data_IF_560190381331
#
_entry.id   IF_560190381331
#
_cell.length_a   1.000
_cell.length_b   1.000
_cell.length_c   1.000
_cell.angle_alpha   90.00
_cell.angle_beta   90.00
_cell.angle_gamma   90.00
#
_symmetry.space_group_name_H-M   'P 1'
#
loop_
_entity.id
_entity.type
_entity.pdbx_description
1 polymer ?
#
# COMPACT_ATOMS: atom_id res chain seq x y z
N UNK A 1 28.30 8.31 10.37
CA UNK A 1 27.84 7.31 10.61
C UNK A 1 26.65 6.55 11.57
N UNK A 2 25.41 6.51 11.58
CA UNK A 2 24.87 6.36 13.11
C UNK A 2 24.79 4.87 12.99
N UNK A 3 25.37 4.42 14.06
CA UNK A 3 24.99 3.02 14.87
C UNK A 3 23.79 2.90 14.62
N UNK A 4 23.52 1.01 14.24
CA UNK A 4 22.51 0.39 14.17
C UNK A 4 22.51 -0.06 15.49
N UNK A 5 22.27 0.40 16.53
CA UNK A 5 22.03 0.42 17.90
C UNK A 5 20.55 -0.83 18.11
N UNK A 6 21.08 -1.76 18.34
CA UNK A 6 21.19 -3.11 19.46
C UNK A 6 19.41 -3.38 19.04
N UNK A 7 18.91 -4.48 18.21
CA UNK A 7 16.93 -4.28 18.27
C UNK A 7 17.54 -5.51 19.68
N UNK A 8 17.18 -5.04 20.87
CA UNK A 8 16.85 -6.07 21.98
C UNK A 8 15.78 -6.55 21.68
N UNK A 9 15.78 -7.61 21.21
CA UNK A 9 14.37 -8.58 20.68
C UNK A 9 13.20 -8.32 22.28
N UNK A 10 12.35 -7.61 21.90
CA UNK A 10 11.24 -7.69 22.40
C UNK A 10 10.44 -8.96 22.88
N UNK A 11 10.44 -9.56 24.25
CA UNK A 11 10.10 -10.70 23.90
C UNK A 11 8.56 -10.68 24.77
N UNK A 12 7.57 -11.64 25.08
CA UNK A 12 6.28 -11.94 25.18
C UNK A 12 5.25 -11.02 23.61
N UNK A 13 5.67 -11.97 22.77
CA UNK A 13 4.83 -11.83 21.46
C UNK A 13 3.75 -12.77 21.73
N UNK A 14 2.34 -11.87 22.22
CA UNK A 14 1.02 -12.87 22.28
C UNK A 14 0.42 -12.90 20.85
N UNK A 15 1.26 -13.25 19.87
CA UNK A 15 0.57 -13.79 18.18
C UNK A 15 1.21 -14.41 17.79
N UNK A 16 0.92 -16.13 17.71
CA UNK A 16 1.15 -16.85 17.39
C UNK A 16 0.47 -16.60 16.01
N UNK A 17 1.89 -16.62 14.71
CA UNK A 17 1.40 -17.11 13.61
C UNK A 17 1.20 -18.72 13.23
N UNK A 18 0.52 -19.32 12.81
CA UNK A 18 0.68 -20.69 12.60
C UNK A 18 -0.14 -20.80 11.26
N UNK A 19 0.27 -21.69 9.82
CA UNK A 19 -0.13 -21.91 8.86
C UNK A 19 0.10 -21.21 7.48
N UNK A 20 1.33 -20.69 8.08
CA UNK A 20 2.22 -19.76 6.40
C UNK A 20 2.74 -21.16 5.21
N UNK A 21 1.26 -22.15 5.34
CA UNK A 21 1.05 -23.14 4.07
C UNK A 21 1.43 -22.61 2.70
N UNK A 22 1.03 -23.70 1.58
CA UNK A 22 0.74 -23.35 0.16
C UNK A 22 0.06 -22.31 -0.01
N UNK A 23 -0.71 -21.41 0.95
CA UNK A 23 -1.92 -20.40 0.58
C UNK A 23 -0.81 -19.00 0.52
N UNK A 24 0.26 -19.02 1.02
CA UNK A 24 1.32 -18.12 1.13
C UNK A 24 2.50 -18.35 0.51
N UNK A 25 2.61 -19.12 -0.78
CA UNK A 25 3.36 -19.38 -1.81
C UNK A 25 3.45 -18.55 -2.48
N UNK A 26 2.37 -17.72 -3.07
CA UNK A 26 2.31 -16.33 -3.67
C UNK A 26 3.00 -15.35 -2.92
N UNK A 27 3.60 -15.31 -2.01
CA UNK A 27 4.39 -14.59 -0.80
C UNK A 27 2.96 -13.60 0.03
N UNK A 28 3.50 -12.62 0.37
CA UNK A 28 3.17 -11.61 1.13
C UNK A 28 3.47 -9.92 0.96
N UNK A 29 2.61 -9.15 0.97
CA UNK A 29 2.89 -7.39 1.28
C UNK A 29 2.90 -6.91 2.49
N UNK A 30 4.72 -6.19 2.59
CA UNK A 30 4.24 -5.60 3.55
C UNK A 30 3.82 -4.28 3.05
N UNK A 31 3.33 -3.77 4.38
CA UNK A 31 2.88 -2.20 4.47
C UNK A 31 3.60 -1.63 5.45
N UNK A 32 4.14 0.28 4.68
CA UNK A 32 4.67 0.21 6.32
C UNK A 32 3.69 0.87 7.30
N UNK A 33 3.77 0.12 8.66
CA UNK A 33 3.04 0.85 9.61
C UNK A 33 2.63 2.19 9.87
N UNK A 34 3.17 2.81 9.61
CA UNK A 34 2.74 4.57 9.57
C UNK A 34 1.74 4.72 8.60
N UNK A 35 1.17 3.74 7.47
CA UNK A 35 0.10 3.65 7.16
C UNK A 35 -1.20 3.06 7.33
N UNK A 36 -0.60 2.20 8.08
CA UNK A 36 -1.69 1.14 8.46
C UNK A 36 -2.24 1.87 9.91
N UNK A 37 -1.05 3.07 10.53
CA UNK A 37 -1.77 3.67 12.01
C UNK A 37 -2.08 4.42 11.93
N UNK A 38 -2.65 5.22 10.18
CA UNK A 38 -2.75 6.56 10.12
C UNK A 38 -4.03 6.74 10.43
N UNK A 39 -4.30 7.78 11.05
CA UNK A 39 -6.08 8.45 11.46
C UNK A 39 -6.24 9.26 10.36
N UNK A 40 -5.27 9.84 9.44
CA UNK A 40 -5.62 10.94 8.28
C UNK A 40 -6.89 10.33 6.94
N UNK A 41 -5.81 8.83 7.14
CA UNK A 41 -6.38 8.36 5.32
C UNK A 41 -7.63 7.01 6.13
N UNK A 42 -8.58 6.43 5.49
CA UNK A 42 -9.32 5.60 5.74
C UNK A 42 -8.71 4.36 5.39
N UNK A 43 -9.91 3.65 5.61
CA UNK A 43 -9.28 1.97 5.89
C UNK A 43 -9.23 1.62 4.69
N UNK A 44 -10.18 2.05 3.62
CA UNK A 44 -10.62 1.66 2.31
C UNK A 44 -8.90 2.26 1.47
N UNK A 45 -8.28 3.87 1.96
CA UNK A 45 -7.25 4.11 1.29
C UNK A 45 -6.25 3.53 1.53
N UNK A 46 -5.95 2.90 2.56
CA UNK A 46 -4.79 1.76 3.08
C UNK A 46 -4.96 0.26 2.35
N UNK A 47 -6.54 -0.31 2.24
CA UNK A 47 -6.24 -1.35 1.62
C UNK A 47 -5.44 -1.40 0.32
N UNK A 48 -6.14 0.21 -0.40
CA UNK A 48 -5.41 0.85 -2.21
C UNK A 48 -4.11 0.37 -2.03
N UNK A 49 -3.63 1.62 -1.10
CA UNK A 49 -2.14 1.41 -0.60
C UNK A 49 -1.27 0.15 -0.68
N UNK A 50 -1.92 -0.74 0.00
CA UNK A 50 -1.51 -2.13 0.08
C UNK A 50 -1.28 -3.21 -1.02
N UNK A 51 -2.83 -3.03 -1.69
CA UNK A 51 -2.70 -3.77 -3.52
C UNK A 51 -1.58 -2.50 -4.30
N UNK A 52 -1.07 -0.88 -3.95
CA UNK A 52 -0.39 -0.69 -5.35
C UNK A 52 0.56 -1.61 -5.08
N UNK A 53 1.37 -1.80 -3.63
CA UNK A 53 2.04 -2.26 -3.51
C UNK A 53 2.16 -3.49 -3.92
N UNK A 54 1.40 -4.79 -3.81
CA UNK A 54 1.45 -5.68 -3.97
C UNK A 54 1.66 -6.50 -5.47
N UNK A 55 0.74 -5.45 -6.62
CA UNK A 55 1.10 -5.02 -7.77
C UNK A 55 2.82 -5.21 -8.58
N UNK A 56 2.76 -3.53 -7.59
CA UNK A 56 4.22 -3.71 -7.84
C UNK A 56 5.63 -4.49 -7.61
N UNK A 57 5.12 -5.13 -7.11
CA UNK A 57 6.23 -6.63 -6.53
C UNK A 57 5.68 -7.63 -7.81
N UNK A 58 4.53 -7.77 -7.79
CA UNK A 58 4.20 -9.45 -8.98
C UNK A 58 4.27 -8.77 -10.24
N UNK A 59 3.78 -7.77 -10.55
CA UNK A 59 3.89 -7.43 -12.44
C UNK A 59 5.06 -6.32 -12.98
N UNK A 60 6.58 -6.50 -12.27
CA UNK A 60 7.35 -6.07 -12.98
C UNK A 60 6.63 -4.28 -13.32
N UNK A 61 6.48 -3.22 -12.91
CA UNK A 61 5.55 -2.18 -13.06
C UNK A 61 4.47 -2.13 -13.57
N UNK A 62 3.85 -3.02 -14.23
CA UNK A 62 2.04 -3.16 -14.92
C UNK A 62 1.43 -2.86 -13.88
N UNK A 63 0.75 -2.22 -13.41
CA UNK A 63 -0.34 -1.98 -12.17
C UNK A 63 -1.60 -2.24 -13.73
N UNK A 64 -2.86 -2.65 -13.00
CA UNK A 64 -3.63 -3.00 -13.59
C UNK A 64 -4.78 -2.26 -13.76
N UNK A 65 -5.41 -1.96 -14.61
CA UNK A 65 -6.94 -1.19 -14.37
C UNK A 65 -8.00 -0.81 -13.08
N UNK A 66 -8.28 0.08 -12.81
CA UNK A 66 -9.02 0.41 -11.44
C UNK A 66 -10.21 -0.66 -10.89
N UNK A 67 -10.75 -1.60 -12.41
CA UNK A 67 -12.13 -2.01 -12.61
C UNK A 67 -10.89 -3.37 -11.87
N UNK A 68 -10.23 -3.98 -11.98
CA UNK A 68 -8.98 -4.96 -11.55
C UNK A 68 -8.78 -4.68 -10.13
N UNK A 69 -8.83 -3.75 -9.76
CA UNK A 69 -8.26 -3.50 -8.77
C UNK A 69 -9.61 -3.49 -7.66
N UNK A 70 -10.97 -2.88 -8.08
CA UNK A 70 -11.78 -3.27 -7.61
C UNK A 70 -12.47 -5.09 -7.32
N UNK A 71 -12.45 -5.53 -8.58
CA UNK A 71 -12.32 -6.86 -8.27
C UNK A 71 -11.64 -7.53 -6.79
N UNK A 72 -10.39 -7.65 -7.64
CA UNK A 72 -9.43 -8.04 -6.44
C UNK A 72 -9.60 -7.64 -5.03
N UNK A 73 -9.89 -6.35 -4.70
CA UNK A 73 -10.51 -5.71 -3.30
C UNK A 73 -12.02 -6.00 -2.57
N UNK A 74 -13.03 -6.84 -3.82
CA UNK A 74 -14.13 -6.82 -3.00
C UNK A 74 -14.59 -5.70 -3.16
N UNK A 75 -14.61 -4.34 -3.97
CA UNK A 75 -15.19 -3.18 -3.89
C UNK A 75 -15.60 -2.95 -5.39
N UNK A 76 -16.47 -1.54 -5.04
CA UNK A 76 -17.16 -1.11 -6.56
C UNK A 76 -15.94 -0.36 -6.86
N UNK A 77 -15.98 -0.13 -8.12
CA UNK A 77 -15.03 0.86 -8.72
C UNK A 77 -14.90 2.31 -8.44
N UNK A 78 -16.00 2.92 -8.32
CA UNK A 78 -16.53 4.14 -7.44
C UNK A 78 -16.24 4.52 -5.91
N UNK A 79 -16.12 3.38 -5.09
CA UNK A 79 -14.86 3.43 -3.84
C UNK A 79 -13.84 3.46 -4.30
N UNK A 80 -12.95 2.27 -5.11
CA UNK A 80 -11.47 2.62 -5.29
C UNK A 80 -11.05 4.35 -5.81
N UNK A 81 -11.91 4.65 -6.88
CA UNK A 81 -12.08 5.92 -7.47
C UNK A 81 -11.81 7.22 -6.08
N UNK A 82 -12.99 6.61 -5.15
CA UNK A 82 -12.35 7.77 -4.27
C UNK A 82 -11.13 7.55 -3.39
N UNK A 83 -10.97 6.05 -2.79
CA UNK A 83 -9.78 5.95 -2.22
C UNK A 83 -8.17 6.29 -3.15
N UNK A 84 -7.71 6.14 -4.27
CA UNK A 84 -7.02 6.66 -4.99
C UNK A 84 -7.24 8.47 -4.84
N UNK A 85 -8.18 8.72 -4.97
CA UNK A 85 -8.18 10.50 -4.86
C UNK A 85 -7.68 11.03 -3.39
N UNK A 86 -8.15 10.24 -2.42
CA UNK A 86 -7.54 10.51 -0.82
C UNK A 86 -6.43 10.75 -0.49
N UNK A 87 -5.72 9.24 -1.46
CA UNK A 87 -4.80 8.82 -1.20
C UNK A 87 -3.68 9.81 -2.14
N UNK A 88 -4.02 10.68 -2.74
CA UNK A 88 -3.50 11.45 -3.79
C UNK A 88 -3.14 13.01 -3.22
N UNK A 89 -4.89 13.20 -2.46
CA UNK A 89 -4.27 14.27 -1.80
C UNK A 89 -3.66 14.51 -0.91
N UNK A 90 -3.35 13.37 0.11
CA UNK A 90 -2.25 13.21 0.51
C UNK A 90 -0.83 12.92 0.53
N UNK A 91 -0.92 12.94 -0.90
CA UNK A 91 0.56 13.26 -1.17
C UNK A 91 1.10 11.30 -1.15
N UNK A 92 0.88 10.79 -0.77
CA UNK A 92 0.51 9.07 -1.08
C UNK A 92 1.29 8.76 -2.00
N UNK A 93 0.45 9.34 -3.51
CA UNK A 93 0.55 8.37 -4.59
C UNK A 93 0.50 9.42 -5.07
N UNK A 94 0.75 9.31 -6.74
CA UNK A 94 0.92 10.33 -7.86
C UNK A 94 0.14 9.64 -8.91
N UNK A 95 -0.42 9.84 -9.45
CA UNK A 95 -1.48 9.25 -10.84
C UNK A 95 -1.39 10.25 -12.34
N UNK A 96 -0.94 9.41 -13.41
CA UNK A 96 -0.01 9.59 -14.38
C UNK A 96 -1.36 9.12 -15.90
N UNK A 97 -2.11 10.34 -15.96
CA UNK A 97 -2.74 9.60 -17.31
C UNK A 97 -2.17 9.26 -18.54
N UNK A 98 -1.98 7.86 -19.19
CA UNK A 98 -1.29 7.47 -20.44
C UNK A 98 -2.03 7.94 -21.50
N UNK A 99 -3.11 8.23 -21.65
CA UNK A 99 -4.22 8.03 -22.93
C UNK A 99 -3.95 6.75 -23.84
N UNK A 100 -4.92 6.69 -24.63
CA UNK A 100 -5.23 5.98 -25.53
C UNK A 100 -5.40 4.05 -24.86
N UNK A 101 -6.27 4.48 -24.45
CA UNK A 101 -6.99 3.16 -23.50
C UNK A 101 -5.81 2.49 -22.38
N UNK A 102 -4.48 2.88 -22.55
CA UNK A 102 -3.74 2.16 -21.31
C UNK A 102 -3.67 2.57 -20.36
N UNK A 103 -3.63 1.51 -19.31
CA UNK A 103 -3.67 1.82 -17.66
C UNK A 103 -3.04 3.08 -17.33
N UNK A 104 -3.12 3.65 -15.75
CA UNK A 104 -2.78 4.49 -15.30
C UNK A 104 -1.68 4.22 -14.86
N UNK A 105 -0.64 5.62 -14.88
CA UNK A 105 0.87 5.27 -14.54
C UNK A 105 0.55 5.40 -13.11
N UNK A 106 1.19 4.71 -11.85
CA UNK A 106 0.91 5.11 -10.19
C UNK A 106 2.39 5.28 -9.98
N UNK A 107 2.73 6.13 -9.20
CA UNK A 107 4.16 6.32 -8.71
C UNK A 107 3.58 6.41 -7.18
N UNK A 108 4.06 5.36 -6.02
CA UNK A 108 3.94 5.07 -4.65
C UNK A 108 5.25 5.85 -4.17
N UNK A 109 4.86 6.86 -2.87
CA UNK A 109 5.76 7.86 -2.07
C UNK A 109 6.09 6.91 -0.83
N UNK A 110 6.90 6.01 -0.63
CA UNK A 110 7.42 5.84 -0.04
C UNK A 110 8.49 6.83 1.09
N UNK A 111 7.86 7.81 1.87
CA UNK A 111 8.63 8.80 2.24
C UNK A 111 8.23 8.83 3.64
N UNK A 112 9.20 8.41 4.75
CA UNK A 112 9.35 8.87 6.38
C UNK A 112 9.09 10.31 6.76
N UNK A 113 9.32 11.51 5.71
CA UNK A 113 10.06 12.66 5.51
C UNK A 113 8.41 13.25 5.07
N UNK A 114 7.77 12.31 4.98
CA UNK A 114 5.83 13.09 4.79
C UNK A 114 5.31 13.82 5.84
N UNK A 115 5.83 13.37 6.81
CA UNK A 115 5.16 14.08 8.18
C UNK A 115 5.86 15.39 8.53
N UNK A 116 7.15 15.69 8.04
CA UNK A 116 7.94 16.72 8.49
C UNK A 116 7.37 18.32 8.14
N UNK A 117 6.13 18.16 7.75
CA UNK A 117 5.50 19.42 6.87
C UNK A 117 4.40 19.52 7.46
N UNK A 118 3.99 18.43 8.38
CA UNK A 118 2.72 18.27 8.60
C UNK A 118 2.71 19.00 10.72
N UNK A 119 3.52 19.40 11.21
CA UNK A 119 4.03 19.63 12.42
C UNK A 119 4.17 21.18 11.70
#
# INVERSE_FOLDING_TARGET
>A
MQHISQVKAFSERNLLLKGADVATQRGWTGVPNFILESKQISVGAKLVYAMLLKYARELNECFPGQDRLAEDMGATRQSVNTYIKELREVGLITVQRRGQGRPNLYTIHIKASFWKKLR
#
